data_IF_926351717606
#
_entry.id   IF_926351717606
#
_cell.length_a   1.000
_cell.length_b   1.000
_cell.length_c   1.000
_cell.angle_alpha   90.00
_cell.angle_beta   90.00
_cell.angle_gamma   90.00
#
_symmetry.space_group_name_H-M   'P 1'
#
loop_
_entity.id
_entity.type
_entity.pdbx_description
1 polymer ?
#
# COMPACT_ATOMS: atom_id res chain seq x y z
N UNK A 1 19.83 29.05 11.70
CA UNK A 1 18.68 29.36 11.84
C UNK A 1 17.75 29.41 10.81
N UNK A 2 18.69 28.85 9.35
CA UNK A 2 17.65 28.25 8.50
C UNK A 2 16.30 27.13 8.75
N UNK A 3 17.10 26.39 9.73
CA UNK A 3 16.83 25.39 9.68
C UNK A 3 15.24 25.53 11.31
N UNK A 4 15.65 26.10 12.14
CA UNK A 4 14.42 26.00 12.92
C UNK A 4 13.04 27.09 12.33
N UNK A 5 12.96 27.80 11.40
CA UNK A 5 12.27 28.69 10.81
C UNK A 5 11.58 27.42 9.72
N UNK A 6 12.09 26.33 9.60
CA UNK A 6 11.68 24.98 8.34
C UNK A 6 10.62 24.46 9.56
N UNK A 7 10.93 24.27 10.84
CA UNK A 7 10.29 23.37 11.72
C UNK A 7 9.45 24.34 12.40
N UNK A 8 9.17 25.60 12.39
CA UNK A 8 8.14 26.73 12.90
C UNK A 8 7.18 26.90 11.72
N UNK A 9 7.81 26.35 10.46
CA UNK A 9 6.90 26.93 9.18
C UNK A 9 6.00 25.87 9.24
N UNK A 10 6.59 24.43 9.22
CA UNK A 10 6.17 23.10 9.66
C UNK A 10 4.86 22.95 10.60
N UNK A 11 5.42 23.70 12.06
CA UNK A 11 4.58 23.64 13.07
C UNK A 11 2.79 24.43 12.89
N UNK A 12 3.52 25.45 12.33
CA UNK A 12 2.34 26.20 12.02
C UNK A 12 1.10 26.06 10.72
N UNK A 13 2.12 24.64 9.76
CA UNK A 13 1.15 24.29 8.43
C UNK A 13 0.45 23.19 9.25
N UNK A 14 1.37 22.13 10.33
CA UNK A 14 0.30 21.33 10.91
C UNK A 14 -1.17 21.58 11.61
N UNK A 15 -0.90 22.88 12.09
CA UNK A 15 -2.06 23.35 12.92
C UNK A 15 -3.03 23.79 11.87
N UNK A 16 -2.98 24.75 10.65
CA UNK A 16 -3.95 25.17 9.82
C UNK A 16 -4.81 24.82 9.10
N UNK A 17 -4.17 23.48 8.73
CA UNK A 17 -4.41 22.43 7.54
C UNK A 17 -4.90 23.07 6.00
N UNK A 18 -3.65 24.03 5.91
CA UNK A 18 -3.88 24.45 4.10
C UNK A 18 -2.88 24.12 3.63
N UNK A 19 -3.15 23.91 2.65
CA UNK A 19 -2.14 23.44 0.85
C UNK A 19 -0.92 24.36 0.89
N UNK A 20 -0.22 23.53 1.08
CA UNK A 20 1.49 23.74 0.89
C UNK A 20 1.31 24.48 -0.72
N UNK A 21 2.46 25.71 -0.89
CA UNK A 21 2.64 26.39 -2.33
C UNK A 21 3.96 25.29 -3.00
N UNK A 22 3.25 25.47 -4.45
CA UNK A 22 4.09 24.85 -5.44
C UNK A 22 5.59 25.40 -5.71
N UNK A 23 5.16 27.17 -5.77
CA UNK A 23 6.84 27.54 -6.39
C UNK A 23 7.23 28.57 -4.87
N UNK A 24 8.39 28.70 -4.85
CA UNK A 24 9.43 29.61 -4.63
C UNK A 24 8.97 31.11 -4.73
N UNK A 25 8.40 31.19 -5.26
CA UNK A 25 8.07 32.66 -5.70
C UNK A 25 6.81 33.40 -4.49
N UNK A 26 6.08 32.48 -4.25
CA UNK A 26 5.23 32.64 -3.35
C UNK A 26 5.46 32.95 -1.69
N UNK A 27 6.88 31.82 -2.03
CA UNK A 27 7.48 32.27 -0.17
C UNK A 27 8.01 33.94 -0.44
N UNK A 28 8.61 34.46 -1.17
CA UNK A 28 9.19 35.43 -1.17
C UNK A 28 8.15 36.69 -1.04
N UNK A 29 6.91 36.94 -1.32
CA UNK A 29 5.95 37.87 -1.09
C UNK A 29 5.28 37.47 0.46
N UNK A 30 5.88 36.48 1.44
CA UNK A 30 5.56 36.53 2.52
C UNK A 30 6.51 36.47 3.69
N UNK A 31 7.87 36.92 3.31
CA UNK A 31 9.02 37.22 3.54
C UNK A 31 9.77 38.62 3.46
N UNK A 32 8.84 39.52 2.70
CA UNK A 32 9.39 40.37 2.51
C UNK A 32 9.51 41.86 3.78
N UNK A 33 9.19 41.49 5.42
CA UNK A 33 9.10 41.91 6.34
C UNK A 33 10.72 41.83 7.12
N UNK A 34 11.40 40.80 6.48
CA UNK A 34 12.95 40.14 7.13
C UNK A 34 14.29 40.88 6.52
N UNK A 35 14.82 41.62 6.95
CA UNK A 35 15.99 41.78 6.25
C UNK A 35 17.01 40.99 6.61
N UNK A 36 17.27 40.37 5.37
CA UNK A 36 18.59 39.42 5.39
C UNK A 36 19.25 39.63 3.50
N UNK A 37 19.66 40.06 3.63
CA UNK A 37 20.84 39.75 2.29
C UNK A 37 21.66 38.23 2.43
N UNK A 38 22.09 37.81 1.67
CA UNK A 38 23.25 37.42 0.95
C UNK A 38 23.11 36.12 -0.10
N UNK A 39 23.62 36.73 -1.27
CA UNK A 39 24.16 35.72 -2.15
C UNK A 39 24.21 34.37 -2.65
N UNK A 40 23.74 34.39 -3.92
CA UNK A 40 23.79 33.28 -4.88
C UNK A 40 25.15 33.45 -5.37
N UNK A 41 25.76 32.15 -5.47
CA UNK A 41 26.93 31.36 -6.68
C UNK A 41 27.35 30.19 -6.49
N UNK A 42 27.11 29.59 -7.58
CA UNK A 42 28.12 28.52 -8.23
C UNK A 42 28.05 27.08 -7.21
N UNK A 43 28.33 25.94 -7.48
CA UNK A 43 29.08 25.15 -8.31
C UNK A 43 28.12 24.19 -8.99
N UNK A 44 28.59 23.77 -10.23
CA UNK A 44 28.33 22.67 -11.08
C UNK A 44 29.51 21.85 -11.56
N UNK A 45 29.47 20.65 -11.97
CA UNK A 45 30.19 19.60 -12.89
C UNK A 45 31.24 18.54 -11.61
N UNK A 46 31.18 16.85 -11.57
CA UNK A 46 30.50 16.31 -12.97
C UNK A 46 31.00 15.06 -12.71
N UNK A 47 30.38 14.21 -14.02
CA UNK A 47 30.75 12.84 -14.29
C UNK A 47 29.69 11.89 -13.26
N UNK A 48 28.88 10.86 -14.28
CA UNK A 48 28.57 10.13 -15.39
C UNK A 48 28.47 8.97 -15.58
N UNK A 49 27.29 8.42 -15.52
CA UNK A 49 27.05 7.01 -16.39
C UNK A 49 25.29 6.59 -16.01
N UNK A 50 25.27 6.59 -17.81
CA UNK A 50 23.99 5.80 -17.75
C UNK A 50 23.84 4.28 -18.02
N UNK A 51 22.77 3.81 -17.41
CA UNK A 51 22.49 2.07 -17.04
C UNK A 51 21.69 1.25 -18.27
N UNK A 52 22.73 1.49 -19.09
CA UNK A 52 22.34 0.55 -20.99
C UNK A 52 22.63 -0.32 -21.34
N UNK A 53 23.96 -0.96 -20.16
CA UNK A 53 24.98 -1.72 -20.49
C UNK A 53 24.52 -3.25 -19.32
N UNK A 54 23.37 -3.39 -19.33
CA UNK A 54 23.15 -4.31 -18.82
C UNK A 54 22.59 -5.80 -19.06
N UNK A 55 21.51 -5.52 -20.82
CA UNK A 55 21.33 -6.80 -21.40
C UNK A 55 21.87 -7.39 -22.18
N UNK A 56 23.09 -7.57 -22.33
CA UNK A 56 23.77 -8.73 -23.33
C UNK A 56 24.87 -9.11 -22.43
N UNK A 57 24.32 -10.18 -21.69
CA UNK A 57 24.88 -11.77 -21.36
C UNK A 57 24.24 -13.19 -21.33
N UNK A 58 22.84 -12.66 -21.15
CA UNK A 58 22.12 -14.37 -21.10
C UNK A 58 21.24 -14.90 -22.37
N UNK A 59 22.12 -15.53 -22.93
CA UNK A 59 21.84 -15.80 -24.29
C UNK A 59 23.13 -17.07 -24.90
N UNK A 60 23.38 -17.98 -23.59
CA UNK A 60 23.54 -19.14 -24.42
C UNK A 60 24.47 -20.19 -22.98
N UNK A 61 23.74 -20.81 -22.24
CA UNK A 61 23.96 -21.62 -21.42
C UNK A 61 23.05 -22.60 -21.06
N UNK A 62 22.76 -23.66 -21.72
CA UNK A 62 21.87 -25.01 -21.87
C UNK A 62 22.13 -25.70 -20.54
N UNK A 63 22.15 -25.26 -19.04
CA UNK A 63 21.66 -26.09 -18.04
C UNK A 63 21.18 -25.48 -16.72
N UNK A 64 20.09 -26.03 -16.48
CA UNK A 64 19.33 -25.83 -15.48
C UNK A 64 20.19 -25.48 -13.93
N UNK A 65 20.12 -23.96 -13.69
CA UNK A 65 20.61 -24.23 -11.55
C UNK A 65 19.91 -23.34 -11.54
N UNK A 66 18.86 -23.21 -10.78
CA UNK A 66 17.88 -22.07 -10.06
C UNK A 66 18.98 -20.65 -9.86
N UNK A 67 18.29 -19.65 -9.85
CA UNK A 67 19.04 -18.29 -9.56
C UNK A 67 17.69 -18.01 -8.46
N UNK A 68 18.10 -17.94 -6.78
CA UNK A 68 17.31 -17.47 -6.05
C UNK A 68 17.00 -16.36 -5.65
N UNK A 69 16.81 -15.44 -7.21
CA UNK A 69 16.19 -13.89 -7.32
C UNK A 69 15.23 -13.70 -8.52
N UNK A 70 14.86 -14.76 -9.41
CA UNK A 70 13.86 -14.58 -10.62
C UNK A 70 12.26 -15.19 -9.73
N UNK A 71 11.39 -14.19 -9.17
CA UNK A 71 10.35 -14.64 -9.04
C UNK A 71 9.65 -15.33 -9.94
N UNK A 72 9.81 -16.64 -10.45
CA UNK A 72 8.59 -17.27 -11.62
C UNK A 72 8.87 -18.46 -11.05
N UNK A 73 7.91 -18.63 -10.10
CA UNK A 73 6.48 -18.71 -10.77
C UNK A 73 5.00 -19.06 -9.81
N UNK A 74 4.27 -18.18 -10.32
CA UNK A 74 3.12 -18.13 -9.66
C UNK A 74 2.19 -17.59 -10.86
N UNK A 75 3.07 -18.34 -12.50
CA UNK A 75 1.60 -18.68 -13.75
C UNK A 75 2.03 -19.49 -14.34
N UNK A 76 1.73 -20.66 -13.63
CA UNK A 76 1.63 -22.43 -13.68
C UNK A 76 1.03 -23.00 -13.09
N UNK A 77 -0.20 -22.76 -13.07
CA UNK A 77 -1.76 -23.57 -12.89
C UNK A 77 -2.47 -22.81 -12.94
N UNK A 78 -2.88 -22.00 -14.83
CA UNK A 78 -4.21 -22.05 -14.88
C UNK A 78 -4.65 -21.92 -16.48
N UNK A 79 -3.97 -23.25 -16.87
CA UNK A 79 -4.35 -23.62 -17.99
C UNK A 79 -5.41 -24.94 -18.56
N UNK A 80 -6.80 -25.02 -17.32
CA UNK A 80 -7.64 -25.50 -17.74
C UNK A 80 -8.05 -25.37 -18.83
N UNK A 81 -8.06 -26.54 -19.87
CA UNK A 81 -9.46 -26.00 -20.90
C UNK A 81 -10.64 -25.26 -20.60
N UNK A 82 -10.49 -24.53 -21.15
CA UNK A 82 -12.04 -24.20 -21.06
C UNK A 82 -13.01 -25.64 -22.12
N UNK A 83 -13.70 -25.69 -21.33
CA UNK A 83 -14.04 -27.29 -22.00
C UNK A 83 -15.46 -26.69 -22.80
N UNK A 84 -15.18 -26.70 -23.85
CA UNK A 84 -16.32 -25.94 -25.00
C UNK A 84 -17.44 -27.23 -25.01
N UNK A 85 -18.73 -26.08 -24.06
CA UNK A 85 -19.40 -26.40 -24.14
C UNK A 85 -20.00 -26.16 -25.58
N UNK A 86 -20.71 -27.55 -26.66
CA UNK A 86 -21.00 -27.22 -27.77
C UNK A 86 -22.24 -26.98 -27.39
N UNK A 87 -22.79 -25.84 -26.78
CA UNK A 87 -24.35 -25.60 -27.27
C UNK A 87 -24.27 -24.45 -28.53
N UNK A 88 -25.22 -24.75 -29.31
CA UNK A 88 -24.99 -23.42 -30.23
C UNK A 88 -25.61 -22.07 -29.86
N UNK A 89 -25.05 -22.01 -29.31
CA UNK A 89 -25.49 -20.48 -28.57
C UNK A 89 -25.80 -19.50 -29.86
N UNK A 90 -27.03 -19.09 -29.74
CA UNK A 90 -27.69 -18.17 -30.89
C UNK A 90 -26.48 -17.04 -30.82
N UNK A 91 -26.46 -16.50 -32.15
CA UNK A 91 -25.30 -15.42 -32.89
C UNK A 91 -25.75 -14.05 -31.73
N UNK A 92 -27.19 -13.91 -31.58
CA UNK A 92 -27.87 -13.12 -30.93
C UNK A 92 -27.03 -13.04 -29.54
N UNK A 93 -26.38 -13.96 -28.85
CA UNK A 93 -26.29 -14.43 -27.51
C UNK A 93 -24.67 -13.86 -27.62
N UNK A 94 -24.13 -14.45 -28.58
CA UNK A 94 -22.75 -14.42 -28.90
C UNK A 94 -22.16 -12.70 -29.21
N UNK A 95 -23.38 -12.05 -29.54
CA UNK A 95 -23.35 -10.62 -29.84
C UNK A 95 -22.89 -9.71 -28.48
N UNK A 96 -24.50 -10.30 -28.04
CA UNK A 96 -24.75 -9.71 -26.36
C UNK A 96 -23.77 -10.01 -25.60
N UNK A 97 -22.74 -11.02 -25.43
CA UNK A 97 -21.62 -11.31 -25.05
C UNK A 97 -20.97 -10.48 -25.29
N UNK A 98 -20.41 -10.11 -26.67
CA UNK A 98 -19.49 -9.51 -26.95
C UNK A 98 -19.68 -7.48 -26.22
N UNK A 99 -20.91 -7.44 -26.62
CA UNK A 99 -21.40 -6.20 -26.03
C UNK A 99 -20.79 -5.89 -24.66
N UNK A 100 -21.16 -6.86 -23.57
CA UNK A 100 -21.37 -6.99 -22.28
C UNK A 100 -19.48 -6.81 -21.80
N UNK A 101 -18.55 -7.65 -22.91
CA UNK A 101 -17.30 -8.16 -22.50
C UNK A 101 -16.45 -6.11 -22.99
N UNK A 102 -16.95 -5.87 -24.14
CA UNK A 102 -16.39 -4.74 -24.39
C UNK A 102 -16.87 -4.05 -23.25
N UNK A 103 -18.25 -3.50 -23.08
CA UNK A 103 -18.54 -2.17 -21.56
C UNK A 103 -17.62 -2.76 -20.70
N UNK A 104 -17.47 -3.94 -20.29
CA UNK A 104 -16.71 -4.30 -18.71
C UNK A 104 -14.78 -3.93 -19.29
N UNK A 105 -14.75 -3.61 -20.64
CA UNK A 105 -13.29 -2.88 -20.99
C UNK A 105 -12.87 -1.91 -20.56
N UNK A 106 -14.07 -1.43 -20.88
CA UNK A 106 -14.17 0.29 -21.03
C UNK A 106 -14.45 0.64 -19.61
N UNK A 107 -15.02 0.26 -18.36
CA UNK A 107 -15.20 0.12 -17.41
C UNK A 107 -13.77 -0.62 -16.69
N UNK A 108 -13.22 -1.12 -16.78
CA UNK A 108 -11.93 -1.52 -16.19
C UNK A 108 -10.72 -0.33 -16.32
N UNK A 109 -10.91 0.39 -17.94
CA UNK A 109 -10.01 0.96 -18.48
C UNK A 109 -9.81 2.75 -17.95
N UNK A 110 -11.21 2.45 -17.45
CA UNK A 110 -11.26 4.21 -16.59
C UNK A 110 -11.23 3.76 -15.33
N UNK A 111 -11.22 2.69 -14.64
CA UNK A 111 -10.89 2.10 -12.89
C UNK A 111 -9.26 2.77 -13.04
N UNK A 112 -8.68 1.63 -13.77
CA UNK A 112 -7.32 2.02 -14.10
C UNK A 112 -7.11 3.12 -13.89
N UNK A 113 -7.00 3.87 -14.37
CA UNK A 113 -6.58 5.70 -14.56
C UNK A 113 -7.01 5.82 -13.30
N UNK A 114 -7.93 6.07 -12.72
CA UNK A 114 -8.68 6.45 -11.88
C UNK A 114 -7.62 5.88 -10.27
N UNK A 115 -7.45 4.58 -10.43
CA UNK A 115 -6.45 4.20 -9.21
C UNK A 115 -5.25 4.49 -9.43
N UNK A 116 -4.95 4.77 -10.69
CA UNK A 116 -3.37 4.86 -11.37
C UNK A 116 -3.03 6.61 -10.59
N UNK A 117 -3.75 7.26 -11.03
CA UNK A 117 -4.35 9.11 -10.52
C UNK A 117 -4.38 8.63 -9.01
N UNK A 118 -4.69 8.18 -8.18
CA UNK A 118 -5.36 7.79 -7.05
C UNK A 118 -3.95 7.15 -5.93
N UNK A 119 -3.42 6.78 -6.78
CA UNK A 119 -1.67 6.28 -6.57
C UNK A 119 -0.94 7.53 -6.82
N UNK A 120 -0.66 8.35 -7.68
CA UNK A 120 0.35 9.29 -7.85
C UNK A 120 -0.23 10.20 -6.84
N UNK A 121 -1.44 11.19 -6.34
CA UNK A 121 -2.02 12.06 -5.16
C UNK A 121 -1.78 10.77 -3.98
N UNK A 122 -1.55 10.31 -3.72
CA UNK A 122 -1.13 9.47 -2.19
C UNK A 122 0.46 9.26 -2.21
N UNK A 123 1.10 8.93 -3.02
CA UNK A 123 2.30 9.03 -3.37
C UNK A 123 3.07 10.26 -2.71
N UNK A 124 2.41 11.31 -3.70
CA UNK A 124 3.14 12.72 -3.29
C UNK A 124 2.57 13.00 -1.29
N UNK A 125 2.02 12.20 -0.83
CA UNK A 125 1.68 12.73 0.58
C UNK A 125 2.48 11.80 1.22
N UNK A 126 3.12 10.69 1.15
CA UNK A 126 3.94 9.53 1.55
C UNK A 126 5.61 10.57 1.42
N UNK A 127 5.74 10.95 0.04
CA UNK A 127 6.86 11.64 -0.55
C UNK A 127 7.14 12.70 0.80
N UNK A 128 5.99 13.30 0.64
CA UNK A 128 5.83 14.62 1.96
C UNK A 128 6.37 14.21 3.19
N UNK A 129 5.76 13.20 3.98
CA UNK A 129 5.39 12.83 5.24
C UNK A 129 6.76 11.46 5.58
N UNK A 130 7.60 11.03 4.73
CA UNK A 130 8.51 10.54 5.29
C UNK A 130 9.69 11.34 5.69
N UNK A 131 10.20 12.71 5.14
CA UNK A 131 11.10 13.06 5.71
C UNK A 131 10.90 14.00 7.40
N UNK A 132 9.45 14.23 7.34
CA UNK A 132 9.51 14.23 8.69
C UNK A 132 9.21 13.49 9.71
N UNK A 133 8.82 12.22 9.11
CA UNK A 133 8.72 10.81 10.16
C UNK A 133 10.12 10.28 10.53
N UNK A 134 11.14 10.53 9.40
CA UNK A 134 12.47 10.05 9.96
C UNK A 134 13.47 11.31 10.98
N UNK A 135 12.77 12.48 10.59
CA UNK A 135 13.38 13.66 11.38
C UNK A 135 13.00 13.87 12.61
N UNK A 136 11.62 13.24 13.14
CA UNK A 136 10.98 12.48 14.27
C UNK A 136 11.70 11.56 15.08
N UNK A 137 11.89 10.64 14.16
CA UNK A 137 13.15 9.24 14.42
C UNK A 137 14.10 9.74 15.07
N UNK A 138 15.24 9.96 13.95
CA UNK A 138 16.16 10.89 14.69
C UNK A 138 16.23 12.11 15.85
N UNK A 139 15.32 12.91 16.12
CA UNK A 139 15.33 13.72 17.94
C UNK A 139 14.84 12.49 18.81
N UNK A 140 14.09 11.48 18.51
CA UNK A 140 13.44 10.46 19.78
C UNK A 140 15.00 9.53 19.50
N UNK A 141 15.28 8.97 19.01
CA UNK A 141 16.82 8.92 19.16
C UNK A 141 17.56 9.21 19.84
N UNK A 142 18.11 10.50 19.46
CA UNK A 142 19.18 11.30 20.30
C UNK A 142 18.35 11.74 21.75
N UNK A 143 17.18 11.81 21.99
CA UNK A 143 16.84 11.62 23.03
C UNK A 143 16.48 10.47 24.49
N UNK A 144 16.14 9.61 23.44
CA UNK A 144 16.57 8.58 24.36
C UNK A 144 17.93 7.72 24.77
N UNK A 145 19.38 8.05 24.14
CA UNK A 145 20.26 8.41 23.90
C UNK A 145 20.59 9.31 25.64
N UNK A 146 20.40 9.93 25.32
CA UNK A 146 20.40 10.90 26.61
C UNK A 146 19.86 10.47 28.15
N UNK A 147 18.26 9.96 27.59
CA UNK A 147 17.69 9.73 28.89
C UNK A 147 17.98 8.10 29.56
N UNK A 148 18.77 6.92 28.68
CA UNK A 148 19.27 6.31 29.41
C UNK A 148 20.58 6.40 29.90
N UNK A 149 21.54 7.72 29.93
CA UNK A 149 22.59 8.29 30.71
C UNK A 149 21.66 8.54 32.15
N UNK A 150 20.85 9.24 32.49
CA UNK A 150 19.90 9.85 33.68
C UNK A 150 19.06 8.70 34.25
N UNK A 151 18.56 7.55 33.75
CA UNK A 151 17.96 6.36 34.92
C UNK A 151 16.17 7.34 34.99
N UNK A 152 15.78 7.69 34.06
CA UNK A 152 14.74 8.48 34.35
C UNK A 152 13.51 7.20 34.04
N UNK A 153 12.61 7.10 34.91
CA UNK A 153 11.26 6.29 34.79
C UNK A 153 10.37 6.83 33.74
N UNK A 154 10.23 6.72 32.66
CA UNK A 154 9.36 6.91 31.39
C UNK A 154 8.14 5.45 31.29
N UNK A 155 7.03 5.33 31.22
CA UNK A 155 6.61 4.33 30.75
C UNK A 155 5.97 3.43 29.50
N UNK A 156 6.49 4.84 28.67
CA UNK A 156 6.55 4.26 27.55
C UNK A 156 8.24 3.86 26.85
N UNK A 157 9.11 3.39 27.95
CA UNK A 157 10.25 2.85 28.06
C UNK A 157 10.16 2.26 28.89
N UNK A 158 9.39 1.19 29.84
CA UNK A 158 9.36 0.38 30.60
C UNK A 158 9.14 -0.85 30.12
N UNK A 159 10.41 -1.98 30.00
CA UNK A 159 10.13 -3.23 29.74
C UNK A 159 9.25 -3.85 30.66
N UNK A 160 7.79 -4.00 30.58
CA UNK A 160 6.82 -4.98 31.35
C UNK A 160 6.73 -6.21 30.09
N UNK A 161 6.32 -7.51 31.55
CA UNK A 161 5.57 -8.27 30.68
C UNK A 161 4.48 -8.40 29.92
N UNK A 162 4.95 -8.74 28.43
CA UNK A 162 3.66 -8.22 27.02
C UNK A 162 2.59 -9.76 28.04
N UNK A 163 1.36 -9.32 28.19
CA UNK A 163 0.31 -10.17 27.87
C UNK A 163 -0.53 -10.25 26.92
N UNK A 164 -0.85 -8.58 26.69
CA UNK A 164 -2.00 -8.52 25.68
C UNK A 164 -1.34 -7.84 24.23
N UNK A 165 -1.67 -8.02 23.14
CA UNK A 165 -0.66 -7.79 21.61
C UNK A 165 -1.94 -7.09 20.85
N UNK A 166 -2.03 -5.47 20.84
CA UNK A 166 -3.35 -5.33 20.00
C UNK A 166 -2.17 -5.42 18.47
N UNK A 167 -3.15 -5.61 17.63
CA UNK A 167 -3.23 -5.87 16.48
C UNK A 167 -3.75 -5.17 15.23
N UNK A 168 -3.16 -3.99 14.92
CA UNK A 168 -3.51 -2.92 13.73
C UNK A 168 -3.69 -3.43 12.17
N UNK A 169 -4.31 -3.93 11.88
CA UNK A 169 -4.58 -4.39 10.62
C UNK A 169 -5.25 -3.39 9.26
N UNK A 170 -4.13 -3.45 8.39
CA UNK A 170 -4.84 -2.44 7.66
C UNK A 170 -4.92 -3.03 6.15
N UNK A 171 -6.17 -2.95 5.64
CA UNK A 171 -6.70 -3.34 4.85
C UNK A 171 -7.77 -2.12 3.52
N UNK A 172 -7.59 -2.92 2.61
CA UNK A 172 -8.60 -1.75 1.27
C UNK A 172 -9.88 -1.51 2.14
N UNK A 173 -11.49 -0.56 1.47
CA UNK A 173 -12.69 -0.38 2.08
C UNK A 173 -12.87 -1.25 0.69
N UNK A 174 -12.44 -1.05 -0.40
CA UNK A 174 -13.08 -2.01 -1.72
C UNK A 174 -12.04 -3.10 -2.49
N UNK A 175 -13.19 -3.89 -2.93
CA UNK A 175 -12.26 -5.28 -3.62
C UNK A 175 -11.47 -4.80 -4.67
N UNK A 176 -11.59 -5.66 -6.31
CA UNK A 176 -10.40 -5.20 -7.13
C UNK A 176 -9.11 -5.22 -7.18
N UNK A 177 -8.60 -5.61 -5.98
CA UNK A 177 -6.97 -5.05 -5.98
C UNK A 177 -6.17 -6.09 -5.37
N UNK A 178 -6.99 -7.56 -6.35
CA UNK A 178 -6.11 -8.66 -6.44
C UNK A 178 -5.70 -9.32 -5.26
N UNK A 179 -4.71 -9.70 -5.38
CA UNK A 179 -4.43 -10.35 -3.78
C UNK A 179 -3.77 -9.62 -2.22
N UNK A 180 -4.03 -8.06 -2.63
CA UNK A 180 -3.40 -7.16 -1.72
C UNK A 180 -4.16 -7.95 -0.26
N UNK A 181 -5.84 -7.93 -0.34
CA UNK A 181 -6.60 -7.79 0.92
C UNK A 181 -5.99 -9.51 1.77
N UNK A 182 -5.81 -10.45 0.75
CA UNK A 182 -6.16 -12.04 1.00
C UNK A 182 -4.02 -11.59 1.57
N UNK A 183 -3.49 -11.37 1.27
CA UNK A 183 -2.08 -11.19 1.71
C UNK A 183 -2.38 -10.86 2.85
N UNK A 184 -3.18 -9.54 3.09
CA UNK A 184 -2.45 -9.27 4.67
C UNK A 184 -3.23 -10.12 5.48
N UNK A 185 -4.44 -10.25 5.07
CA UNK A 185 -5.23 -11.46 5.82
C UNK A 185 -4.57 -12.23 6.44
N UNK A 186 -4.09 -12.89 5.36
CA UNK A 186 -3.12 -14.31 5.83
C UNK A 186 -1.99 -14.04 6.74
N UNK A 187 -1.77 -12.98 6.52
CA UNK A 187 -0.45 -12.39 7.12
C UNK A 187 -0.84 -11.66 8.61
N UNK A 188 -1.90 -11.41 9.13
CA UNK A 188 -2.82 -11.10 9.81
C UNK A 188 -3.14 -12.69 10.96
N UNK A 189 -3.60 -13.14 10.18
CA UNK A 189 -3.91 -15.00 11.22
C UNK A 189 -2.54 -15.38 11.34
N UNK A 190 -1.83 -15.52 10.52
CA UNK A 190 -0.19 -16.27 10.70
C UNK A 190 0.35 -15.54 11.89
N UNK A 191 0.38 -14.50 12.04
CA UNK A 191 0.82 -13.45 13.34
C UNK A 191 0.13 -13.59 14.53
N UNK A 192 -1.20 -13.66 14.14
CA UNK A 192 -2.21 -14.17 15.40
C UNK A 192 -1.57 -15.24 15.91
N UNK A 193 -1.33 -16.47 15.20
CA UNK A 193 -1.34 -17.89 15.43
C UNK A 193 0.06 -17.93 16.54
N UNK A 194 1.21 -17.12 15.93
CA UNK A 194 2.13 -16.89 16.20
C UNK A 194 2.40 -16.60 17.75
N UNK A 195 1.72 -15.35 17.98
CA UNK A 195 1.36 -15.01 19.08
C UNK A 195 0.72 -15.84 20.13
N UNK A 196 -0.59 -16.25 19.56
CA UNK A 196 -1.34 -17.11 20.76
C UNK A 196 0.04 -18.57 21.06
N UNK A 197 0.75 -18.94 20.08
CA UNK A 197 1.27 -19.79 20.38
C UNK A 197 2.48 -19.68 21.50
N UNK A 198 2.50 -18.21 21.80
CA UNK A 198 4.07 -17.91 22.75
C UNK A 198 2.91 -17.82 24.16
N UNK A 199 1.66 -18.10 24.17
CA UNK A 199 0.76 -18.11 25.24
C UNK A 199 0.10 -16.33 25.29
N UNK A 200 0.27 -15.32 24.81
CA UNK A 200 -0.14 -13.75 24.24
C UNK A 200 -1.77 -13.61 23.91
N UNK A 201 -2.66 -13.10 24.66
CA UNK A 201 -3.86 -12.62 23.91
C UNK A 201 -3.37 -11.61 22.84
N UNK A 202 -4.38 -11.49 21.64
CA UNK A 202 -4.39 -10.98 20.52
C UNK A 202 -5.79 -10.46 20.29
N UNK A 203 -5.75 -9.14 20.33
CA UNK A 203 -6.70 -8.52 19.75
C UNK A 203 -6.79 -7.29 18.81
N UNK A 204 -7.54 -7.01 17.80
CA UNK A 204 -7.38 -6.82 16.51
C UNK A 204 -8.51 -4.94 16.65
N UNK A 205 -7.57 -4.49 15.73
CA UNK A 205 -8.06 -2.80 15.29
C UNK A 205 -7.52 -3.13 13.53
N UNK A 206 -9.13 -3.35 13.22
CA UNK A 206 -9.29 -3.21 11.57
C UNK A 206 -9.18 -1.88 10.84
N UNK A 207 -8.50 -1.81 10.48
CA UNK A 207 -8.58 -0.68 9.24
C UNK A 207 -8.79 -0.79 7.89
N UNK A 208 -9.88 -0.47 7.26
CA UNK A 208 -10.53 -1.00 5.94
C UNK A 208 -11.54 -2.12 6.34
N UNK A 209 -12.83 -1.67 5.59
CA UNK A 209 -14.11 -2.47 5.47
C UNK A 209 -13.96 -4.01 5.43
N UNK A 210 -12.98 -4.24 4.38
CA UNK A 210 -12.23 -5.78 4.05
C UNK A 210 -12.31 -6.65 5.03
N UNK A 211 -10.91 -6.08 5.71
CA UNK A 211 -10.59 -6.79 6.86
C UNK A 211 -11.64 -7.14 8.19
N UNK A 212 -12.39 -5.62 8.00
CA UNK A 212 -13.27 -5.67 9.65
C UNK A 212 -14.37 -6.30 9.14
N UNK A 213 -15.12 -6.52 8.10
CA UNK A 213 -16.28 -7.89 7.37
C UNK A 213 -15.49 -9.18 7.82
N UNK A 214 -14.50 -9.29 7.50
CA UNK A 214 -13.61 -10.69 7.37
C UNK A 214 -13.66 -11.30 8.94
N UNK A 215 -12.61 -10.53 9.87
CA UNK A 215 -12.41 -10.59 11.37
C UNK A 215 -14.06 -11.01 11.64
N UNK A 216 -14.88 -10.27 11.29
CA UNK A 216 -16.25 -10.14 12.05
C UNK A 216 -16.76 -11.34 11.73
N UNK A 217 -17.01 -11.94 10.56
CA UNK A 217 -17.18 -13.04 9.78
C UNK A 217 -16.83 -14.19 10.50
N UNK A 218 -15.57 -14.11 10.83
CA UNK A 218 -14.41 -15.60 11.69
C UNK A 218 -14.82 -15.34 13.20
N UNK A 219 -15.82 -14.21 13.90
CA UNK A 219 -16.02 -13.90 15.21
C UNK A 219 -14.51 -13.75 15.95
N UNK A 220 -13.57 -13.25 15.09
CA UNK A 220 -12.45 -13.15 15.22
C UNK A 220 -12.37 -11.44 16.86
N UNK A 221 -12.14 -11.37 18.17
CA UNK A 221 -11.90 -9.95 18.79
C UNK A 221 -11.17 -9.16 18.24
N UNK A 222 -12.40 -8.15 17.61
CA UNK A 222 -12.33 -7.05 16.84
C UNK A 222 -12.56 -5.55 18.00
N UNK A 223 -11.44 -4.98 18.13
CA UNK A 223 -11.77 -3.97 19.42
C UNK A 223 -12.59 -2.89 18.58
N UNK A 224 -11.70 -2.37 17.24
CA UNK A 224 -12.19 -1.17 16.65
C UNK A 224 -12.15 -0.99 15.47
N UNK A 225 -13.17 -0.88 14.75
CA UNK A 225 -13.05 -1.01 13.12
C UNK A 225 -12.95 0.62 12.33
N UNK A 226 -12.78 0.90 11.61
CA UNK A 226 -12.35 2.20 11.00
C UNK A 226 -12.28 2.00 9.37
N UNK A 227 -13.30 2.89 8.62
CA UNK A 227 -12.87 2.86 7.10
C UNK A 227 -11.02 3.34 6.65
N UNK A 228 -10.38 3.07 5.65
CA UNK A 228 -9.34 3.44 5.38
C UNK A 228 -9.30 4.38 4.73
N UNK A 229 -10.43 5.05 3.84
CA UNK A 229 -10.09 6.36 3.10
C UNK A 229 -9.38 6.29 1.76
N UNK A 230 -10.15 7.58 0.70
CA UNK A 230 -9.00 7.71 -0.17
C UNK A 230 -7.68 8.34 0.13
N UNK A 231 -7.64 9.72 0.60
CA UNK A 231 -6.48 10.05 1.08
C UNK A 231 -6.37 10.47 3.06
N UNK A 232 -5.75 9.27 3.43
CA UNK A 232 -5.76 8.98 5.03
C UNK A 232 -4.87 10.25 5.30
N UNK A 233 -5.81 11.20 6.11
CA UNK A 233 -5.59 12.40 6.69
C UNK A 233 -5.52 12.05 8.17
N UNK A 234 -4.45 12.81 8.81
CA UNK A 234 -4.53 13.02 10.16
C UNK A 234 -5.45 13.41 11.08
N UNK A 235 -6.70 13.84 10.53
CA UNK A 235 -7.81 13.83 11.10
C UNK A 235 -8.68 12.46 11.74
N UNK A 236 -7.98 11.41 10.72
CA UNK A 236 -8.38 9.64 10.80
C UNK A 236 -7.71 9.07 11.79
N UNK A 237 -6.06 9.49 11.19
CA UNK A 237 -5.33 8.51 12.18
C UNK A 237 -5.31 9.30 14.19
N UNK A 238 -5.41 10.05 14.30
CA UNK A 238 -5.83 11.03 15.20
C UNK A 238 -6.59 9.84 16.60
N UNK A 239 -7.63 9.95 16.25
CA UNK A 239 -8.74 9.20 17.03
C UNK A 239 -8.44 7.45 17.24
N UNK A 240 -7.66 6.76 16.26
CA UNK A 240 -7.09 5.47 16.15
C UNK A 240 -5.89 5.58 17.17
N UNK A 241 -4.82 6.57 17.04
CA UNK A 241 -3.55 7.09 18.27
C UNK A 241 -4.03 7.01 19.27
N UNK A 242 -5.07 7.98 19.37
CA UNK A 242 -5.40 8.39 21.13
C UNK A 242 -6.37 7.14 21.94
N UNK A 243 -6.96 6.43 21.14
CA UNK A 243 -7.55 4.97 21.76
C UNK A 243 -6.56 3.80 22.25
N UNK A 244 -5.01 3.84 21.02
CA UNK A 244 -4.62 3.33 21.11
C UNK A 244 -3.25 3.15 22.49
N UNK A 245 -3.24 4.68 22.23
CA UNK A 245 -2.25 5.35 23.54
C UNK A 245 -3.25 5.35 24.94
N UNK A 246 -4.81 5.24 24.86
CA UNK A 246 -4.99 5.53 26.17
C UNK A 246 -5.40 4.13 26.80
N UNK A 247 -5.74 2.89 25.53
CA UNK A 247 -5.55 1.71 26.51
C UNK A 247 -3.72 1.54 26.88
N UNK A 248 -2.74 1.59 26.12
CA UNK A 248 -1.63 1.76 26.36
C UNK A 248 -1.48 2.09 27.57
N UNK A 249 -1.86 3.42 28.24
CA UNK A 249 -1.55 3.93 29.31
C UNK A 249 -2.20 3.14 30.73
N UNK A 250 -3.60 2.45 30.30
CA UNK A 250 -5.07 2.48 31.12
C UNK A 250 -3.76 0.52 32.05
N UNK A 251 -2.80 0.47 30.68
CA UNK A 251 -2.60 -1.27 30.89
C UNK A 251 -3.51 -2.18 30.45
N UNK A 252 -4.33 -1.97 29.53
CA UNK A 252 -4.99 -3.09 28.88
C UNK A 252 -4.40 -3.88 27.71
N UNK A 253 -3.36 -2.68 27.40
CA UNK A 253 -2.52 -3.68 26.12
C UNK A 253 -0.84 -3.05 26.46
N UNK A 254 -0.21 -4.33 26.34
CA UNK A 254 0.99 -3.95 26.33
C UNK A 254 2.24 -3.92 25.32
N UNK A 255 1.62 -4.25 23.74
CA UNK A 255 2.25 -4.15 22.67
C UNK A 255 1.31 -3.46 21.52
N UNK A 256 1.59 -2.74 20.76
CA UNK A 256 1.17 -2.66 19.80
C UNK A 256 1.90 -2.65 18.30
N UNK A 257 1.26 -3.60 17.42
CA UNK A 257 2.24 -3.94 15.80
C UNK A 257 1.10 -3.36 15.15
N UNK A 258 1.56 -3.21 13.99
CA UNK A 258 0.39 -2.61 12.67
C UNK A 258 1.59 -3.56 12.45
N UNK A 259 0.54 -4.21 11.11
CA UNK A 259 0.45 -4.53 9.58
C UNK A 259 0.04 -4.00 8.58
N UNK A 260 0.90 -3.68 7.57
CA UNK A 260 0.74 -2.76 6.69
C UNK A 260 1.26 -3.24 5.29
N UNK A 261 1.36 -2.14 4.43
CA UNK A 261 1.97 -2.34 3.25
C UNK A 261 2.52 -1.44 2.79
N UNK A 262 4.49 -1.44 2.66
CA UNK A 262 4.81 -0.41 2.32
C UNK A 262 4.93 -0.66 1.30
N UNK A 263 4.89 0.87 0.07
CA UNK A 263 4.74 1.60 -0.98
C UNK A 263 5.95 1.11 -1.95
N UNK A 264 7.00 0.34 -1.23
CA UNK A 264 8.25 0.12 -1.93
C UNK A 264 8.25 -1.48 -1.99
N UNK A 265 7.29 -2.31 -0.95
CA UNK A 265 7.27 -3.51 -1.05
C UNK A 265 5.95 -4.11 -1.39
N UNK A 266 5.30 -5.21 -2.55
CA UNK A 266 4.55 -5.58 -2.41
C UNK A 266 3.76 -6.75 -1.34
N UNK A 267 4.71 -6.64 -0.78
CA UNK A 267 4.48 -7.78 0.53
C UNK A 267 3.99 -7.03 1.80
N UNK A 268 2.78 -7.30 2.99
CA UNK A 268 2.98 -6.73 3.91
C UNK A 268 3.20 -7.05 4.87
N UNK A 269 4.08 -6.09 5.61
CA UNK A 269 5.07 -5.86 6.79
C UNK A 269 4.48 -5.78 8.32
N UNK A 270 4.83 -6.46 9.09
CA UNK A 270 4.41 -5.60 10.30
C UNK A 270 5.65 -4.92 11.03
N UNK A 271 5.40 -4.37 12.16
CA UNK A 271 6.19 -2.97 12.66
C UNK A 271 5.57 -2.86 14.03
N UNK A 272 6.29 -3.43 14.86
CA UNK A 272 6.46 -2.65 16.22
C UNK A 272 5.67 -1.74 16.51
N UNK A 273 4.70 -0.55 17.38
CA UNK A 273 4.82 0.62 17.05
C UNK A 273 5.24 0.85 18.65
N UNK A 274 4.67 0.10 19.63
CA UNK A 274 4.72 0.36 21.28
C UNK A 274 5.04 -0.78 21.84
N UNK A 275 6.25 -1.25 22.72
CA UNK A 275 7.01 -0.12 23.32
C UNK A 275 8.25 0.28 22.54
N UNK A 276 8.42 1.30 22.73
CA UNK A 276 9.41 2.53 22.00
C UNK A 276 10.94 2.12 22.88
N UNK A 277 11.15 0.73 22.61
CA UNK A 277 12.44 0.30 23.25
C UNK A 277 13.43 0.14 22.23
N UNK A 278 14.51 0.75 22.71
CA UNK A 278 15.84 1.03 22.31
C UNK A 278 16.83 0.19 21.91
N UNK A 279 16.72 -1.16 22.47
CA UNK A 279 16.93 -2.47 22.60
C UNK A 279 16.10 -3.63 22.47
N UNK A 280 15.56 -3.91 21.24
CA UNK A 280 15.36 -5.44 21.04
C UNK A 280 13.96 -5.81 21.02
N UNK A 281 13.22 -5.40 21.18
CA UNK A 281 11.62 -6.30 20.82
C UNK A 281 11.21 -6.39 19.43
N UNK A 282 12.32 -5.96 18.81
CA UNK A 282 12.21 -6.30 17.16
C UNK A 282 11.39 -7.54 16.88
N UNK A 283 10.50 -8.27 16.29
CA UNK A 283 10.35 -9.24 15.75
C UNK A 283 11.11 -9.66 14.93
N UNK A 284 11.53 -10.93 14.80
CA UNK A 284 12.73 -11.56 13.94
C UNK A 284 12.42 -11.67 12.80
N UNK A 285 10.81 -10.79 11.91
CA UNK A 285 10.51 -10.52 11.07
C UNK A 285 10.04 -9.05 11.14
N UNK A 286 10.63 -7.97 11.81
CA UNK A 286 10.10 -6.50 11.36
C UNK A 286 11.50 -6.47 9.96
N UNK A 287 10.96 -5.72 8.80
CA UNK A 287 11.58 -5.16 8.02
C UNK A 287 12.22 -3.61 8.45
N UNK A 288 13.56 -4.13 9.12
CA UNK A 288 14.46 -2.74 9.14
C UNK A 288 14.99 -2.15 8.63
N UNK A 289 14.59 -0.88 8.02
CA UNK A 289 15.01 0.11 7.31
C UNK A 289 16.49 0.44 7.78
N UNK A 290 17.29 -0.37 7.47
CA UNK A 290 18.68 -0.49 7.70
C UNK A 290 19.24 0.64 8.13
N UNK A 291 18.91 1.20 9.54
CA UNK A 291 19.40 2.61 10.47
C UNK A 291 20.57 2.89 9.74
N UNK A 292 20.55 4.00 8.82
CA UNK A 292 21.38 4.96 8.19
C UNK A 292 22.43 5.43 9.94
N UNK A 293 23.69 4.24 10.21
CA UNK A 293 24.43 4.73 11.62
C UNK A 293 24.78 6.07 11.40
N UNK A 294 24.25 7.60 12.24
CA UNK A 294 24.62 9.03 11.66
C UNK A 294 25.46 9.77 12.98
N UNK A 295 26.67 9.75 12.06
CA UNK A 295 27.44 11.09 13.35
C UNK A 295 26.67 11.37 14.45
N UNK A 296 27.33 12.34 15.42
CA UNK A 296 26.87 12.43 16.49
C UNK A 296 26.58 13.97 16.40
N UNK A 297 24.84 14.18 16.64
CA UNK A 297 24.56 15.19 16.93
C UNK A 297 24.84 16.02 17.93
N UNK A 298 26.15 16.76 17.96
CA UNK A 298 26.14 18.33 19.17
C UNK A 298 25.43 17.94 19.79
N UNK A 299 25.81 17.68 20.98
CA UNK A 299 25.03 18.23 22.55
C UNK A 299 24.56 19.62 22.32
N UNK A 300 22.98 19.58 22.04
CA UNK A 300 21.99 20.85 22.19
C UNK A 300 21.98 20.69 23.23
N UNK A 301 21.89 21.63 23.97
CA UNK A 301 21.26 22.22 25.87
C UNK A 301 19.88 21.86 25.44
N UNK A 302 19.14 20.60 25.88
CA UNK A 302 18.39 20.18 26.11
C UNK A 302 17.54 20.05 27.72
N UNK A 303 17.15 21.16 27.49
CA UNK A 303 16.30 21.94 28.78
C UNK A 303 16.03 20.67 29.86
N UNK A 304 15.90 21.57 31.06
CA UNK A 304 15.75 20.91 32.33
C UNK A 304 14.20 19.92 32.18
N UNK A 305 13.39 20.17 30.69
CA UNK A 305 12.16 19.20 30.70
C UNK A 305 11.76 18.26 29.68
N UNK A 306 13.00 17.66 29.80
CA UNK A 306 13.08 16.23 28.83
C UNK A 306 11.76 15.35 29.30
N UNK A 307 11.49 14.93 30.52
CA UNK A 307 10.11 14.19 30.24
C UNK A 307 8.86 15.08 29.75
N UNK A 308 8.38 15.95 30.00
CA UNK A 308 7.26 16.63 28.72
C UNK A 308 7.68 16.54 27.21
N UNK A 309 8.87 17.08 27.00
CA UNK A 309 9.73 17.05 25.67
C UNK A 309 9.92 15.19 25.12
N UNK A 310 9.88 14.25 25.83
CA UNK A 310 9.49 13.08 25.25
C UNK A 310 8.38 12.41 25.46
N UNK A 311 7.01 12.88 25.79
CA UNK A 311 5.98 12.80 25.77
C UNK A 311 5.23 13.38 24.30
N UNK A 312 5.49 14.59 23.93
CA UNK A 312 5.56 15.25 23.03
C UNK A 312 5.95 14.56 21.66
N UNK A 313 7.38 14.31 22.05
CA UNK A 313 8.12 13.75 20.82
C UNK A 313 7.35 12.48 20.17
N UNK A 314 7.29 11.83 21.58
CA UNK A 314 6.81 9.50 21.43
C UNK A 314 4.83 10.09 20.74
N UNK A 315 4.57 10.91 20.99
CA UNK A 315 2.99 11.34 20.45
C UNK A 315 3.44 11.40 19.12
N UNK A 316 4.09 12.06 18.87
CA UNK A 316 4.43 12.99 17.28
C UNK A 316 4.89 11.71 16.66
N UNK A 317 6.11 10.87 16.83
CA UNK A 317 6.56 9.65 16.47
C UNK A 317 5.45 8.48 16.52
N UNK A 318 4.67 8.39 17.03
CA UNK A 318 3.35 7.16 16.97
C UNK A 318 2.55 7.58 15.75
N UNK A 319 1.91 8.76 16.26
CA UNK A 319 1.24 9.19 15.04
C UNK A 319 1.40 9.47 13.72
N UNK A 320 2.68 9.87 13.74
CA UNK A 320 3.19 10.07 12.44
C UNK A 320 3.34 8.71 11.52
N UNK A 321 3.94 7.64 11.94
CA UNK A 321 4.34 6.63 11.91
C UNK A 321 2.99 5.80 11.53
N UNK A 322 1.93 6.00 12.21
CA UNK A 322 0.39 5.31 11.84
C UNK A 322 -0.01 6.40 10.90
N UNK A 323 0.12 6.96 10.80
CA UNK A 323 -0.33 8.10 9.54
C UNK A 323 0.50 7.84 8.25
N UNK A 324 1.71 7.81 8.57
CA UNK A 324 2.53 7.14 7.21
C UNK A 324 1.95 5.38 6.71
N UNK A 325 2.05 4.63 7.74
CA UNK A 325 1.77 3.27 7.31
C UNK A 325 0.15 3.12 6.63
N UNK A 326 -0.93 4.15 7.10
CA UNK A 326 -2.26 4.58 6.56
C UNK A 326 -1.90 5.01 4.44
N UNK A 327 -1.15 5.86 4.74
CA UNK A 327 -0.88 6.32 3.29
C UNK A 327 0.18 5.58 2.31
N UNK A 328 1.09 4.23 3.05
CA UNK A 328 1.78 3.63 2.07
C UNK A 328 0.89 2.55 1.86
N UNK A 329 -0.24 1.68 3.00
CA UNK A 329 -0.81 0.69 2.42
C UNK A 329 -1.75 1.45 1.30
N UNK A 330 -2.53 2.48 1.01
CA UNK A 330 -3.42 2.68 0.24
C UNK A 330 -2.54 3.15 -0.69
N UNK A 331 -1.28 3.81 -1.15
CA UNK A 331 -1.07 3.73 -1.96
C UNK A 331 -0.55 2.32 -2.83
N UNK A 332 -0.04 1.39 -2.06
CA UNK A 332 0.37 0.28 -2.33
C UNK A 332 -0.85 -0.66 -3.00
N UNK A 333 -2.25 -0.80 -2.16
CA UNK A 333 -3.45 -0.97 -2.61
C UNK A 333 -4.11 -0.42 -4.18
N UNK A 334 -3.67 1.05 -4.28
CA UNK A 334 -3.62 1.34 -5.64
C UNK A 334 -2.66 0.86 -6.74
N UNK A 335 -1.85 0.70 -6.28
CA UNK A 335 -1.04 -0.39 -7.43
C UNK A 335 -1.45 -1.34 -7.55
N UNK A 336 -1.69 -1.83 -6.67
CA UNK A 336 -1.78 -3.32 -7.42
C UNK A 336 -3.80 -3.37 -7.67
N UNK A 337 -4.39 -2.36 -7.57
CA UNK A 337 -5.78 -2.37 -8.49
C UNK A 337 -5.46 -2.07 -9.71
N UNK A 338 -4.63 -0.97 -9.59
CA UNK A 338 -4.28 -0.72 -11.45
C UNK A 338 -3.45 -1.84 -12.22
N UNK A 339 -2.59 -2.53 -11.57
CA UNK A 339 -2.32 -3.59 -12.27
C UNK A 339 -2.92 -4.88 -12.50
N UNK A 340 -4.00 -5.32 -11.36
CA UNK A 340 -4.96 -6.29 -11.52
C UNK A 340 -5.70 -5.38 -12.86
N UNK A 341 -6.23 -4.08 -12.96
CA UNK A 341 -6.98 -3.68 -13.80
C UNK A 341 -6.28 -4.00 -15.14
N UNK A 342 -5.61 -3.79 -15.04
CA UNK A 342 -4.59 -3.83 -16.54
C UNK A 342 -4.91 -5.35 -16.77
N UNK A 343 -4.54 -6.18 -16.02
CA UNK A 343 -4.32 -7.72 -16.68
C UNK A 343 -6.27 -8.33 -16.55
N UNK A 344 -6.99 -7.58 -16.57
CA UNK A 344 -8.34 -7.97 -16.76
C UNK A 344 -8.69 -7.04 -18.07
N UNK A 345 -8.25 -5.67 -18.29
CA UNK A 345 -8.51 -5.06 -19.56
C UNK A 345 -7.72 -6.10 -20.40
N UNK A 346 -6.82 -6.34 -20.65
CA UNK A 346 -5.97 -7.33 -21.35
C UNK A 346 -6.77 -8.40 -21.86
N UNK A 347 -6.95 -9.17 -20.87
CA UNK A 347 -7.63 -10.70 -21.00
C UNK A 347 -9.07 -10.32 -21.32
N UNK A 348 -10.22 -9.54 -21.01
CA UNK A 348 -11.12 -8.85 -21.81
C UNK A 348 -10.84 -8.43 -23.22
N UNK A 349 -9.73 -7.73 -23.42
CA UNK A 349 -9.55 -7.73 -25.08
C UNK A 349 -9.07 -9.37 -26.07
N UNK A 350 -8.42 -10.01 -25.29
CA UNK A 350 -8.41 -11.65 -25.94
C UNK A 350 -9.96 -11.95 -26.00
N UNK A 351 -10.51 -11.86 -25.11
CA UNK A 351 -11.70 -12.87 -25.35
C UNK A 351 -12.86 -11.49 -25.95
N UNK A 352 -12.79 -10.53 -25.96
CA UNK A 352 -13.21 -9.76 -27.44
C UNK A 352 -13.19 -10.17 -28.72
N UNK A 353 -11.91 -10.59 -28.65
CA UNK A 353 -11.29 -10.97 -30.11
C UNK A 353 -11.76 -12.80 -30.50
N UNK A 354 -11.67 -13.57 -29.39
CA UNK A 354 -12.32 -15.03 -29.34
C UNK A 354 -14.04 -15.00 -29.83
N UNK A 355 -14.48 -14.24 -29.20
CA UNK A 355 -15.72 -13.60 -29.54
C UNK A 355 -16.04 -13.62 -30.68
N UNK A 356 -15.61 -12.33 -31.43
CA UNK A 356 -15.49 -11.69 -32.53
C UNK A 356 -15.67 -13.02 -33.62
N UNK A 357 -14.56 -13.78 -33.55
CA UNK A 357 -14.19 -14.66 -34.05
C UNK A 357 -15.42 -16.39 -33.94
N UNK A 358 -16.17 -16.41 -33.01
CA UNK A 358 -16.73 -17.26 -33.02
C UNK A 358 -18.32 -16.89 -33.84
N UNK A 359 -18.43 -15.29 -33.15
CA UNK A 359 -19.67 -14.76 -34.07
C UNK A 359 -19.89 -14.90 -35.28
N UNK A 360 -18.26 -14.71 -36.34
CA UNK A 360 -17.88 -14.95 -38.35
C UNK A 360 -18.29 -15.98 -38.45
N UNK A 361 -17.60 -17.23 -37.33
CA UNK A 361 -17.77 -18.38 -37.65
C UNK A 361 -19.65 -18.97 -37.46
N UNK A 362 -20.09 -18.78 -36.97
CA UNK A 362 -21.46 -19.12 -36.58
C UNK A 362 -22.53 -17.77 -37.57
N UNK A 363 -21.85 -16.85 -38.28
CA UNK A 363 -22.86 -16.18 -39.20
C UNK A 363 -22.31 -17.49 -40.80
N UNK A 364 -20.98 -17.33 -40.78
CA UNK A 364 -21.15 -18.47 -41.82
C UNK A 364 -21.79 -19.45 -42.25
N UNK A 365 -21.54 -20.39 -40.66
CA UNK A 365 -22.27 -21.42 -40.79
C UNK A 365 -24.38 -21.75 -41.24
N UNK A 366 -24.10 -20.53 -39.83
CA UNK A 366 -25.52 -20.35 -40.89
C UNK A 366 -26.45 -19.73 -42.09
N UNK A 367 -25.14 -19.12 -42.68
CA UNK A 367 -25.07 -18.48 -44.36
C UNK A 367 -25.46 -20.08 -45.00
N UNK A 368 -24.38 -20.75 -44.74
CA UNK A 368 -24.12 -21.70 -44.96
C UNK A 368 -25.45 -23.31 -45.42
N UNK A 369 -25.78 -22.75 -44.09
CA UNK A 369 -27.22 -23.74 -43.95
C UNK A 369 -28.24 -23.12 -44.57
N UNK A 370 -28.28 -21.94 -44.28
CA UNK A 370 -29.66 -21.17 -45.60
C UNK A 370 -29.65 -21.19 -47.23
N UNK A 371 -27.99 -21.44 -47.55
CA UNK A 371 -27.52 -22.11 -48.80
C UNK A 371 -28.11 -23.60 -49.02
N UNK A 372 -27.56 -24.20 -48.71
CA UNK A 372 -28.42 -25.64 -48.73
C UNK A 372 -29.86 -26.18 -48.53
N UNK A 373 -29.92 -25.34 -47.54
CA UNK A 373 -31.74 -25.12 -47.30
C UNK A 373 -32.53 -24.70 -49.08
N UNK A 374 -32.37 -23.49 -49.75
CA UNK A 374 -32.20 -23.16 -50.61
C UNK A 374 -32.56 -24.14 -52.08
N UNK A 375 -30.84 -25.08 -52.30
CA UNK A 375 -30.14 -25.64 -52.93
C UNK A 375 -31.51 -26.94 -52.96
N UNK A 376 -31.49 -27.31 -51.58
CA UNK A 376 -32.86 -28.90 -51.20
C UNK A 376 -34.33 -28.10 -51.80
N UNK A 377 -34.11 -27.53 -51.72
CA UNK A 377 -35.52 -26.12 -51.96
C UNK A 377 -36.13 -26.66 -53.21
N UNK A 378 -35.10 -26.19 -54.47
CA UNK A 378 -35.16 -26.22 -55.59
C UNK A 378 -35.39 -27.60 -55.88
N UNK A 379 -34.44 -28.23 -55.82
CA UNK A 379 -34.21 -30.24 -56.31
C UNK A 379 -36.00 -30.62 -56.08
N UNK A 380 -36.34 -30.58 -54.43
CA UNK A 380 -37.57 -30.70 -54.47
C UNK A 380 -38.90 -30.38 -55.76
N UNK A 381 -38.53 -29.55 -56.01
CA UNK A 381 -39.89 -28.51 -57.02
C UNK A 381 -38.99 -29.42 -58.58
N UNK A 382 -37.83 -29.64 -59.00
CA UNK A 382 -37.64 -29.89 -60.29
C UNK A 382 -37.60 -32.04 -60.15
N UNK A 383 -37.70 -32.33 -58.91
CA UNK A 383 -37.69 -33.68 -58.96
C UNK A 383 -39.74 -33.88 -59.01
N UNK A 384 -40.80 -33.06 -58.78
CA UNK A 384 -42.09 -33.19 -59.23
C UNK A 384 -42.48 -32.43 -60.49
N UNK A 385 -41.83 -32.05 -61.27
CA UNK A 385 -42.07 -32.11 -62.23
C UNK A 385 -41.41 -33.14 -63.40
#
# INVERSE_FOLDING_TARGET
MHKLGTVLACLAYFCIGLRVPQEPSELASLLSGLNVECAFMHCSSGLGAHPATLARSCSKSRQRRACPGCLHPLMSAVSAPVSASTASASISELDDRAASVREMQSMTSALKLVSAASRGSVNKEVLSSRPFVEEVDRLLETLLKHIKQKEMQIPLLQKREVKKVSLVVITSDHGLCGAYNFAVIEKAEKRKADLESQGLHVEFFAVGEQGSAYFQQKGLPVRQTMPCGKAPSNAQAKPLFNNLRSMYFDGEIDRVEILYTPSVSTLPAIRTLIPLIPDGTEAADDEIFQRTPMDDLEERSLSDNVAQMLDVLSSLHLNGHLLLALQESVASEHALRAQVLECVTERAGYLQQHLEQEVGRARQAKITDEVFELFAGMESIAVSE
#
